data_IF_774748568044
#
_entry.id   IF_774748568044
#
_cell.length_a   1.000
_cell.length_b   1.000
_cell.length_c   1.000
_cell.angle_alpha   90.00
_cell.angle_beta   90.00
_cell.angle_gamma   90.00
#
_symmetry.space_group_name_H-M   'P 1'
#
loop_
_entity.id
_entity.type
_entity.pdbx_description
1 polymer ?
#
# COMPACT_ATOMS: atom_id res chain seq x y z
N UNK A 1 30.67 11.09 7.21
CA UNK A 1 29.82 10.87 7.45
C UNK A 1 28.92 11.64 6.41
N UNK A 2 28.45 11.19 5.16
CA UNK A 2 27.82 11.61 3.82
C UNK A 2 27.17 10.30 2.93
N UNK A 3 27.82 9.31 3.36
CA UNK A 3 27.41 7.78 2.22
C UNK A 3 25.98 7.44 2.92
N UNK A 4 25.41 7.64 3.59
CA UNK A 4 23.97 7.40 4.75
C UNK A 4 23.32 8.53 3.64
N UNK A 5 23.15 9.63 3.81
CA UNK A 5 21.96 10.64 3.72
C UNK A 5 21.84 9.95 1.58
N UNK A 6 22.69 10.00 1.11
CA UNK A 6 22.36 9.80 -0.39
C UNK A 6 21.65 7.96 -0.58
N UNK A 7 21.50 7.37 0.11
CA UNK A 7 20.72 6.00 -0.15
C UNK A 7 19.20 6.52 0.65
N UNK A 8 19.56 6.94 1.65
CA UNK A 8 18.19 7.67 1.91
C UNK A 8 17.30 8.43 1.19
N UNK A 9 17.47 9.35 -0.16
CA UNK A 9 16.59 9.66 -0.68
C UNK A 9 16.28 9.24 -1.99
N UNK A 10 16.98 7.72 -2.10
CA UNK A 10 16.71 7.31 -3.46
C UNK A 10 15.91 5.99 -2.70
N UNK A 11 15.55 5.13 -1.45
CA UNK A 11 15.18 4.05 -0.95
C UNK A 11 13.51 4.95 -0.51
N UNK A 12 13.47 6.24 -0.23
CA UNK A 12 11.97 7.23 0.20
C UNK A 12 11.38 7.18 -1.38
N UNK A 13 12.05 7.25 -2.91
CA UNK A 13 11.29 7.74 -3.50
C UNK A 13 10.93 6.28 -4.29
N UNK A 14 11.95 5.03 -4.01
CA UNK A 14 11.25 4.03 -4.53
C UNK A 14 10.23 3.23 -4.26
N UNK A 15 10.03 3.34 -2.67
CA UNK A 15 8.70 3.33 -1.89
C UNK A 15 7.99 4.11 -1.81
N UNK A 16 8.00 5.46 -2.51
CA UNK A 16 6.62 5.72 -2.86
C UNK A 16 6.23 5.56 -4.34
N UNK A 17 7.33 5.63 -5.45
CA UNK A 17 6.46 4.59 -6.50
C UNK A 17 5.79 3.44 -5.99
N UNK A 18 6.45 2.65 -5.56
CA UNK A 18 6.23 0.90 -5.09
C UNK A 18 4.43 1.20 -4.75
N UNK A 19 4.17 2.32 -3.44
CA UNK A 19 3.08 2.51 -3.01
C UNK A 19 2.15 3.01 -3.82
N UNK A 20 2.40 3.77 -5.14
CA UNK A 20 1.42 4.71 -5.76
C UNK A 20 1.16 3.36 -6.64
N UNK A 21 1.70 2.49 -7.19
CA UNK A 21 1.51 1.56 -8.02
C UNK A 21 0.76 0.40 -7.30
N UNK A 22 0.84 0.19 -6.16
CA UNK A 22 0.42 -0.73 -5.30
C UNK A 22 -1.19 -0.39 -4.82
N UNK A 23 -1.46 1.39 -4.68
CA UNK A 23 -2.58 1.71 -4.45
C UNK A 23 -3.58 1.72 -5.80
N UNK A 24 -2.71 1.83 -6.85
CA UNK A 24 -3.42 1.34 -8.32
C UNK A 24 -3.66 0.44 -8.65
N UNK A 25 -3.04 -0.44 -8.18
CA UNK A 25 -3.64 -1.71 -8.38
C UNK A 25 -4.54 -2.45 -7.58
N UNK A 26 -4.53 -1.72 -6.56
CA UNK A 26 -6.43 -2.20 -5.11
C UNK A 26 -7.33 -1.13 -5.79
N UNK A 27 -6.90 -0.20 -6.45
CA UNK A 27 -8.21 0.37 -6.78
C UNK A 27 -8.69 -0.17 -8.48
N UNK A 28 -7.58 -1.40 -9.14
CA UNK A 28 -8.86 -2.17 -9.41
C UNK A 28 -9.56 -3.48 -9.12
N UNK A 29 -11.34 -3.04 -8.92
CA UNK A 29 -12.19 -3.77 -8.27
C UNK A 29 -12.34 -5.27 -8.75
N UNK A 30 -11.33 -5.64 -9.94
CA UNK A 30 -11.14 -7.19 -10.19
C UNK A 30 -10.34 -7.63 -9.42
N UNK A 31 -9.05 -7.19 -9.38
CA UNK A 31 -8.23 -7.57 -8.41
C UNK A 31 -8.37 -7.23 -7.27
N UNK A 32 -9.07 -6.10 -6.45
CA UNK A 32 -9.35 -5.99 -4.88
C UNK A 32 -10.12 -7.55 -5.03
N UNK A 33 -11.08 -7.68 -5.39
CA UNK A 33 -12.09 -8.40 -5.17
C UNK A 33 -11.51 -10.08 -5.32
N UNK A 34 -10.67 -10.42 -6.15
CA UNK A 34 -10.32 -12.01 -6.64
C UNK A 34 -9.23 -12.34 -5.15
N UNK A 35 -8.43 -10.82 -4.70
CA UNK A 35 -7.51 -11.08 -3.78
C UNK A 35 -8.33 -11.27 -2.19
N UNK A 36 -9.79 -10.33 -2.14
CA UNK A 36 -10.46 -10.86 -0.96
C UNK A 36 -10.85 -11.89 -0.82
N UNK A 37 -11.20 -12.82 -2.40
CA UNK A 37 -11.55 -14.82 -2.03
C UNK A 37 -10.75 -15.65 -1.57
N UNK A 38 -9.45 -15.15 -2.32
CA UNK A 38 -8.51 -16.31 -2.45
C UNK A 38 -6.87 -16.26 -1.60
N UNK A 39 -6.90 -14.64 -0.97
CA UNK A 39 -5.56 -14.38 -0.14
C UNK A 39 -5.57 -12.77 0.43
N UNK A 40 -6.64 -13.16 1.33
CA UNK A 40 -7.22 -12.18 2.14
C UNK A 40 -5.73 -11.18 2.66
N UNK A 41 -4.87 -12.33 3.43
CA UNK A 41 -3.56 -12.10 4.09
C UNK A 41 -3.18 -11.10 3.31
N UNK A 42 -2.49 -11.03 1.62
CA UNK A 42 -2.11 -10.26 1.16
C UNK A 42 -2.63 -8.90 0.86
N UNK A 43 -3.76 -9.02 0.72
CA UNK A 43 -4.90 -7.67 0.45
C UNK A 43 -4.58 -6.53 1.68
N UNK A 44 -4.09 -7.63 3.16
CA UNK A 44 -3.99 -6.55 4.04
C UNK A 44 -2.64 -5.71 3.54
N UNK A 45 -1.66 -6.80 3.74
CA UNK A 45 -0.42 -6.66 3.46
C UNK A 45 0.10 -5.42 2.35
N UNK A 46 -1.02 -5.32 1.52
CA UNK A 46 -0.75 -4.46 0.11
C UNK A 46 -2.01 -3.20 0.57
N UNK A 47 -2.60 -3.12 1.72
CA UNK A 47 -3.52 -1.93 2.06
C UNK A 47 -2.81 -0.77 2.82
N UNK A 48 -1.99 -1.84 3.54
CA UNK A 48 -0.94 -1.07 4.69
C UNK A 48 0.46 -0.59 4.05
N UNK A 49 1.03 -0.96 2.64
CA UNK A 49 2.28 -0.55 1.95
C UNK A 49 1.49 0.69 1.03
N UNK A 50 0.27 0.78 0.61
CA UNK A 50 -0.22 1.52 0.17
C UNK A 50 -0.84 2.87 1.19
N UNK A 51 -1.02 2.38 2.04
CA UNK A 51 -1.08 3.52 3.12
C UNK A 51 -2.63 3.47 3.24
N UNK A 52 -3.60 2.71 1.70
CA UNK A 52 -4.80 2.84 2.15
C UNK A 52 -5.26 2.38 3.53
N UNK A 53 -5.31 3.18 4.28
CA UNK A 53 -6.17 2.80 5.97
C UNK A 53 -7.54 2.23 5.37
N UNK A 54 -7.65 0.45 5.67
CA UNK A 54 -8.80 0.30 5.90
C UNK A 54 -10.12 1.22 6.72
N UNK A 55 -10.40 1.99 6.19
CA UNK A 55 -11.53 3.04 6.97
C UNK A 55 -12.42 2.48 7.87
N UNK A 56 -11.74 2.81 9.50
CA UNK A 56 -13.27 1.92 10.01
C UNK A 56 -14.40 2.16 10.06
N UNK A 57 -15.07 1.49 9.15
CA UNK A 57 -16.84 1.26 9.83
C UNK A 57 -16.56 1.63 10.76
N UNK A 58 -17.04 2.78 11.56
CA UNK A 58 -17.43 2.80 13.41
C UNK A 58 -17.92 3.87 13.05
N UNK A 59 -19.21 4.25 13.12
CA UNK A 59 -20.17 4.78 14.54
C UNK A 59 -19.80 6.66 14.73
N UNK A 60 -20.88 6.80 14.12
CA UNK A 60 -21.23 8.23 14.68
C UNK A 60 -22.84 8.43 13.85
N UNK A 61 -24.14 8.84 14.60
CA UNK A 61 -25.40 8.99 14.15
C UNK A 61 -26.02 8.34 13.73
#
# INVERSE_FOLDING_TARGET
MKSVEETYGIDNLHLTVARGYVAKLLANTRITRWLSYHRQEYLGEFQKIAEIDPQPEALDA
#
